data_IF_452963567981
#
_entry.id   IF_452963567981
#
_cell.length_a   1.000
_cell.length_b   1.000
_cell.length_c   1.000
_cell.angle_alpha   90.00
_cell.angle_beta   90.00
_cell.angle_gamma   90.00
#
_symmetry.space_group_name_H-M   'P 1'
#
loop_
_entity.id
_entity.type
_entity.pdbx_description
1 polymer ?
#
# COMPACT_ATOMS: atom_id res chain seq x y z
N UNK A 1 14.06 31.25 15.99
CA UNK A 1 13.27 29.90 16.47
C UNK A 1 13.89 29.34 14.63
N UNK A 2 14.47 27.97 15.30
CA UNK A 2 14.62 26.87 13.84
C UNK A 2 12.82 26.55 13.63
N UNK A 3 13.05 26.78 12.61
CA UNK A 3 11.55 26.28 11.73
C UNK A 3 11.44 24.68 12.42
N UNK A 4 10.04 24.59 13.03
CA UNK A 4 9.51 23.37 13.27
C UNK A 4 9.52 22.48 11.59
N UNK A 5 9.83 21.51 11.90
CA UNK A 5 9.66 20.80 10.61
C UNK A 5 9.04 19.86 10.66
N UNK A 6 7.70 18.86 10.64
CA UNK A 6 7.16 18.25 11.23
C UNK A 6 7.69 16.78 10.55
N UNK A 7 7.52 15.81 11.40
CA UNK A 7 8.11 14.69 11.75
C UNK A 7 7.05 13.92 10.37
N UNK A 8 5.73 14.19 10.41
CA UNK A 8 5.09 13.48 9.26
C UNK A 8 5.83 13.89 7.50
N UNK A 9 6.26 15.04 7.76
CA UNK A 9 6.93 15.44 6.53
C UNK A 9 8.41 14.90 5.96
N UNK A 10 9.08 14.25 7.00
CA UNK A 10 10.03 13.71 7.24
C UNK A 10 9.90 12.03 6.76
N UNK A 11 8.54 11.99 7.21
CA UNK A 11 8.78 10.46 6.83
C UNK A 11 8.03 10.00 5.47
N UNK A 12 7.10 10.75 4.91
CA UNK A 12 6.50 11.11 3.65
C UNK A 12 7.73 11.35 2.69
N UNK A 13 8.41 12.03 3.33
CA UNK A 13 9.78 12.22 2.15
C UNK A 13 10.34 11.10 2.19
N UNK A 14 10.89 10.68 3.21
CA UNK A 14 11.71 9.02 3.28
C UNK A 14 11.29 8.24 2.51
N UNK A 15 9.58 7.84 2.44
CA UNK A 15 9.04 6.65 2.14
C UNK A 15 9.27 6.81 0.11
N UNK A 16 9.14 8.76 0.07
CA UNK A 16 8.66 8.84 -1.37
C UNK A 16 10.05 8.82 -2.24
N UNK A 17 10.61 9.25 -1.43
CA UNK A 17 12.46 8.87 -2.50
C UNK A 17 12.63 7.76 -2.70
N UNK A 18 12.30 6.71 -1.16
CA UNK A 18 12.73 5.12 -1.80
C UNK A 18 11.56 4.55 -2.87
N UNK A 19 10.26 4.69 -2.84
CA UNK A 19 9.66 4.27 -4.18
C UNK A 19 9.90 4.98 -4.96
N UNK A 20 10.22 6.62 -5.58
CA UNK A 20 10.16 6.96 -6.83
C UNK A 20 12.13 6.19 -7.34
N UNK A 21 12.91 5.67 -6.75
CA UNK A 21 13.95 5.77 -6.84
C UNK A 21 13.73 4.03 -7.31
N UNK A 22 13.44 3.41 -6.26
CA UNK A 22 13.14 1.81 -6.94
C UNK A 22 11.96 2.14 -8.32
N UNK A 23 10.88 2.82 -8.38
CA UNK A 23 10.31 3.27 -9.25
C UNK A 23 11.16 3.41 -10.78
N UNK A 24 12.30 4.18 -10.87
CA UNK A 24 13.19 4.71 -11.68
C UNK A 24 13.82 3.36 -12.27
N UNK A 25 14.31 2.52 -11.29
CA UNK A 25 14.91 1.07 -11.41
C UNK A 25 14.24 0.40 -12.58
N UNK A 26 12.88 0.24 -11.99
CA UNK A 26 12.34 -0.78 -12.65
C UNK A 26 11.33 -0.24 -13.89
N UNK A 27 11.15 0.89 -13.77
CA UNK A 27 11.23 1.55 -15.33
C UNK A 27 12.14 1.32 -16.15
N UNK A 28 13.53 1.78 -15.97
CA UNK A 28 14.55 1.79 -17.16
C UNK A 28 15.14 0.30 -17.22
N UNK A 29 14.60 -0.64 -16.40
CA UNK A 29 15.01 -1.94 -16.45
C UNK A 29 14.02 -2.49 -17.17
N UNK A 30 12.31 -1.73 -17.92
CA UNK A 30 11.72 -2.04 -18.57
C UNK A 30 10.74 -3.08 -17.86
N UNK A 31 10.55 -3.45 -16.35
CA UNK A 31 9.47 -3.66 -15.59
C UNK A 31 8.32 -3.56 -15.27
N UNK A 32 8.15 -2.54 -15.10
CA UNK A 32 7.15 -0.72 -15.15
C UNK A 32 6.91 0.03 -16.44
N UNK A 33 5.76 0.05 -16.73
CA UNK A 33 5.68 1.26 -17.95
C UNK A 33 5.80 2.45 -17.39
N UNK A 34 5.80 3.54 -17.96
CA UNK A 34 6.67 5.08 -17.28
C UNK A 34 5.37 5.72 -16.30
N UNK A 35 4.10 5.49 -16.91
CA UNK A 35 3.27 6.11 -16.27
C UNK A 35 2.74 5.33 -14.79
N UNK A 36 3.39 4.20 -14.56
CA UNK A 36 3.70 3.85 -13.27
C UNK A 36 3.91 4.83 -11.98
N UNK A 37 4.64 6.16 -12.39
CA UNK A 37 4.77 7.28 -11.72
C UNK A 37 3.59 7.85 -11.05
N UNK A 38 2.47 7.83 -11.61
CA UNK A 38 1.30 8.32 -11.05
C UNK A 38 0.80 7.31 -10.11
N UNK A 39 0.72 6.15 -10.45
CA UNK A 39 0.61 5.62 -8.72
C UNK A 39 1.47 5.22 -7.44
N UNK A 40 3.02 5.55 -7.88
CA UNK A 40 3.93 6.35 -6.76
C UNK A 40 3.97 7.39 -6.33
N UNK A 41 2.70 7.87 -6.24
CA UNK A 41 2.82 9.39 -5.30
C UNK A 41 2.24 9.30 -4.17
N UNK A 42 3.02 9.04 -3.29
CA UNK A 42 2.30 9.15 -1.49
C UNK A 42 1.80 10.18 -0.88
N UNK A 43 1.12 10.24 -0.17
CA UNK A 43 0.81 11.30 0.74
C UNK A 43 0.36 11.11 2.51
N UNK A 44 0.43 12.31 2.92
CA UNK A 44 0.14 11.90 4.24
C UNK A 44 -1.38 11.82 4.09
N UNK A 45 -1.78 10.33 4.82
CA UNK A 45 -3.28 10.21 5.54
C UNK A 45 -3.63 9.60 6.61
N UNK A 46 -4.15 8.51 6.72
CA UNK A 46 -4.52 7.40 7.69
C UNK A 46 -4.62 6.30 7.41
N UNK A 47 -4.72 5.71 8.44
CA UNK A 47 -5.09 4.16 8.71
C UNK A 47 -5.48 3.99 9.83
N UNK A 48 -6.71 2.86 9.50
CA UNK A 48 -7.84 2.81 10.73
C UNK A 48 -7.80 1.11 11.04
N UNK A 49 -7.31 0.71 12.25
CA UNK A 49 -6.81 -0.67 12.52
C UNK A 49 -8.55 -1.12 13.28
N UNK A 50 -8.65 -2.12 12.90
CA UNK A 50 -9.78 -3.26 14.09
C UNK A 50 -9.67 -2.62 15.37
N UNK A 51 -10.70 -1.81 16.08
CA UNK A 51 -10.68 -1.65 17.43
C UNK A 51 -9.70 -0.23 17.72
N UNK A 52 -8.94 0.39 16.80
CA UNK A 52 -8.09 1.52 17.33
C UNK A 52 -9.12 2.80 16.66
N UNK A 53 -8.34 3.65 16.90
CA UNK A 53 -8.26 5.65 16.40
C UNK A 53 -8.05 5.51 14.92
N UNK A 54 -8.05 5.94 14.43
CA UNK A 54 -7.53 5.80 13.33
C UNK A 54 -5.95 7.12 13.46
N UNK A 55 -5.49 6.57 12.47
CA UNK A 55 -3.72 6.93 13.07
C UNK A 55 -2.80 7.65 11.89
N UNK A 56 -2.24 8.69 11.21
CA UNK A 56 -1.36 9.28 10.55
C UNK A 56 -0.57 8.32 10.06
N UNK A 57 -0.77 8.27 8.70
CA UNK A 57 0.23 7.37 8.06
C UNK A 57 0.37 8.06 6.65
N UNK A 58 1.93 7.94 5.58
CA UNK A 58 2.13 7.66 4.69
C UNK A 58 1.18 6.56 3.70
N UNK A 59 0.46 7.26 2.59
CA UNK A 59 -0.87 6.58 1.90
C UNK A 59 -0.77 6.53 0.53
N UNK A 60 -0.89 5.76 -0.81
CA UNK A 60 -1.13 5.95 -2.17
C UNK A 60 -2.07 7.12 -2.57
N UNK A 61 -1.39 8.16 -2.87
CA UNK A 61 -2.13 9.62 -2.91
C UNK A 61 -3.54 9.39 -3.69
N UNK A 62 -3.00 8.39 -5.14
CA UNK A 62 -4.48 7.79 -5.71
C UNK A 62 -5.49 7.34 -4.97
N UNK A 63 -5.22 6.56 -3.95
CA UNK A 63 -6.13 5.93 -3.25
C UNK A 63 -7.05 7.37 -2.07
N UNK A 64 -6.42 7.59 -1.39
CA UNK A 64 -6.68 8.74 -0.74
C UNK A 64 -7.55 10.17 -1.52
N UNK A 65 -7.30 10.30 -3.02
CA UNK A 65 -8.22 10.81 -3.62
C UNK A 65 -9.75 10.61 -3.99
N UNK A 66 -9.39 9.01 -4.34
CA UNK A 66 -10.79 8.10 -4.21
C UNK A 66 -11.51 8.30 -2.77
N UNK A 67 -10.60 8.25 -2.01
CA UNK A 67 -11.92 7.97 -0.74
C UNK A 67 -12.37 9.23 -0.04
N UNK A 68 -11.36 10.31 0.22
CA UNK A 68 -11.24 12.15 0.23
C UNK A 68 -11.21 12.96 -0.15
N UNK A 69 -11.31 12.85 -1.61
CA UNK A 69 -11.03 13.80 -2.02
C UNK A 69 -9.93 14.33 -2.20
N UNK A 70 -9.75 16.16 -2.52
CA UNK A 70 -8.51 17.00 -2.18
C UNK A 70 -8.21 17.16 -1.46
N UNK A 71 -9.17 16.66 -0.28
CA UNK A 71 -8.86 17.23 1.37
C UNK A 71 -7.67 16.64 1.85
N UNK A 72 -6.96 17.56 2.54
CA UNK A 72 -5.67 17.22 3.22
C UNK A 72 -5.81 17.09 4.78
N UNK A 73 -5.71 16.19 5.24
CA UNK A 73 -5.68 15.77 6.47
C UNK A 73 -5.20 16.59 7.40
N UNK A 74 -6.25 16.92 8.26
CA UNK A 74 -6.31 17.75 9.72
C UNK A 74 -4.89 17.28 10.33
N UNK A 75 -4.08 17.74 10.54
CA UNK A 75 -3.17 16.86 11.40
C UNK A 75 -3.26 18.29 12.45
N UNK A 76 -3.01 17.93 13.79
CA UNK A 76 -2.72 18.56 15.11
C UNK A 76 -1.58 18.05 15.11
N UNK A 77 -0.58 19.28 15.69
CA UNK A 77 0.77 19.28 16.48
C UNK A 77 1.46 18.20 17.21
N UNK A 78 0.06 17.98 17.98
CA UNK A 78 0.15 16.48 19.04
C UNK A 78 0.12 15.19 18.05
N UNK A 79 -0.26 15.60 17.02
CA UNK A 79 -0.62 14.22 16.07
C UNK A 79 0.71 13.82 15.62
N UNK A 80 1.11 15.09 15.02
CA UNK A 80 2.84 15.27 14.35
C UNK A 80 3.53 14.12 15.32
N UNK A 81 3.75 14.74 16.39
CA UNK A 81 4.51 14.24 17.50
C UNK A 81 4.45 12.90 18.12
N UNK A 82 3.15 12.18 17.85
CA UNK A 82 3.40 11.32 17.78
C UNK A 82 4.06 10.30 16.72
N UNK A 83 4.02 10.55 15.40
CA UNK A 83 4.93 10.07 14.76
C UNK A 83 5.98 9.64 14.85
N UNK A 84 5.75 7.77 14.64
CA UNK A 84 7.24 7.14 14.43
C UNK A 84 8.07 7.72 13.25
N UNK A 85 9.53 7.84 13.20
CA UNK A 85 10.04 7.87 12.18
C UNK A 85 10.57 6.75 12.03
N UNK A 86 10.49 5.42 12.34
CA UNK A 86 11.24 3.94 12.23
C UNK A 86 10.48 3.24 11.61
N UNK A 87 10.80 3.75 10.07
CA UNK A 87 10.46 2.48 8.91
C UNK A 87 11.42 1.91 9.05
N UNK A 88 11.00 0.46 8.69
CA UNK A 88 11.41 -1.00 8.34
C UNK A 88 12.07 -0.96 6.90
N UNK A 89 13.44 -0.75 6.83
CA UNK A 89 14.15 -0.95 5.63
C UNK A 89 14.71 -2.22 4.89
N UNK A 90 14.26 -3.19 5.70
CA UNK A 90 14.41 -4.65 5.44
C UNK A 90 13.17 -5.15 4.62
N UNK A 91 11.90 -4.41 5.27
CA UNK A 91 10.72 -4.70 4.41
C UNK A 91 10.22 -3.43 2.76
N UNK A 92 11.06 -2.93 2.97
CA UNK A 92 11.49 -1.68 1.73
C UNK A 92 12.28 -2.49 0.83
N UNK A 93 13.20 -3.26 1.43
CA UNK A 93 14.57 -4.20 0.87
C UNK A 93 13.79 -5.23 0.16
N UNK A 94 12.74 -5.73 0.49
CA UNK A 94 12.18 -7.24 -0.05
C UNK A 94 10.87 -7.09 -0.59
N UNK A 95 10.27 -5.98 -0.77
CA UNK A 95 8.91 -5.97 -0.70
C UNK A 95 8.63 -4.96 -1.96
N UNK A 96 8.75 -4.96 -3.12
CA UNK A 96 8.49 -4.37 -4.09
C UNK A 96 7.22 -2.87 -4.01
N UNK A 97 7.76 -1.86 -4.39
CA UNK A 97 6.48 -0.85 -4.52
C UNK A 97 5.86 -0.40 -3.65
N UNK A 98 4.68 -0.48 -3.62
CA UNK A 98 3.12 0.33 -2.75
C UNK A 98 3.12 -0.83 -1.67
N UNK A 99 3.73 -2.44 -1.60
CA UNK A 99 3.89 -3.27 -0.30
C UNK A 99 4.77 -3.40 0.59
N UNK A 100 5.86 -2.71 -0.06
CA UNK A 100 6.75 -2.46 1.06
C UNK A 100 6.97 -1.24 1.67
N UNK A 101 5.85 -0.39 1.30
CA UNK A 101 5.41 0.87 1.76
C UNK A 101 4.06 0.42 3.12
N UNK A 102 3.47 -0.37 2.57
CA UNK A 102 2.48 -1.12 3.40
C UNK A 102 2.36 -1.55 4.56
N UNK A 103 3.55 -2.42 3.90
CA UNK A 103 4.17 -3.55 5.31
C UNK A 103 4.74 -2.76 6.22
N UNK A 104 5.66 -1.90 6.09
CA UNK A 104 6.23 -0.86 6.62
C UNK A 104 5.69 0.12 7.62
N UNK A 105 4.73 0.30 7.32
CA UNK A 105 3.91 1.22 7.77
C UNK A 105 2.84 0.28 8.97
N UNK A 106 2.67 -0.66 8.98
CA UNK A 106 1.71 -1.50 9.61
C UNK A 106 2.62 -1.97 10.89
N UNK A 107 4.48 -2.06 10.38
CA UNK A 107 5.07 -2.40 11.24
C UNK A 107 5.56 -1.03 12.17
N UNK A 108 5.62 0.43 11.75
CA UNK A 108 5.89 1.33 11.81
C UNK A 108 4.63 1.72 12.80
N UNK A 109 3.56 1.20 12.76
CA UNK A 109 2.39 1.56 13.50
C UNK A 109 2.23 0.34 14.64
N UNK A 110 2.81 -0.44 14.99
CA UNK A 110 3.07 -1.55 16.00
C UNK A 110 2.13 -2.58 15.77
N UNK A 111 1.32 -2.64 14.24
CA UNK A 111 0.63 -3.83 13.84
C UNK A 111 1.18 -4.84 12.98
N UNK A 112 2.08 -4.90 13.85
CA UNK A 112 3.43 -6.34 13.50
C UNK A 112 2.82 -7.84 13.17
N UNK A 113 1.85 -8.24 13.49
CA UNK A 113 0.85 -9.58 13.53
C UNK A 113 0.35 -9.36 12.50
N UNK A 114 -0.25 -7.93 11.86
CA UNK A 114 -0.84 -8.05 10.54
C UNK A 114 0.02 -7.92 9.26
N UNK A 115 1.20 -7.16 9.24
CA UNK A 115 1.85 -7.41 9.03
C UNK A 115 2.81 -8.61 8.21
N UNK A 116 2.90 -9.19 9.62
CA UNK A 116 3.66 -11.37 9.19
C UNK A 116 2.08 -11.77 8.38
N UNK A 117 1.05 -11.44 8.73
CA UNK A 117 -0.24 -12.03 8.06
C UNK A 117 -0.13 -11.81 6.40
N UNK A 118 0.02 -10.91 6.25
CA UNK A 118 0.29 -9.90 4.67
C UNK A 118 1.08 -10.56 4.12
N UNK A 119 2.56 -10.64 4.97
CA UNK A 119 3.59 -11.07 4.24
C UNK A 119 3.37 -12.78 3.52
N UNK A 120 2.80 -13.21 4.52
CA UNK A 120 2.30 -14.73 4.43
C UNK A 120 1.27 -15.05 3.21
N UNK A 121 0.65 -14.12 3.29
CA UNK A 121 0.00 -14.41 2.40
C UNK A 121 -0.11 -13.95 0.70
N UNK A 122 1.05 -12.64 0.55
CA UNK A 122 1.48 -12.07 -0.36
C UNK A 122 2.39 -13.01 -1.10
N UNK A 123 3.19 -13.45 -0.11
CA UNK A 123 3.93 -14.88 -1.08
C UNK A 123 3.18 -16.27 -1.72
N UNK A 124 2.30 -16.26 -0.99
CA UNK A 124 1.36 -17.72 -1.54
C UNK A 124 1.36 -17.03 -3.14
N UNK A 125 0.61 -15.71 -3.63
CA UNK A 125 0.32 -15.48 -4.60
C UNK A 125 1.94 -14.62 -5.56
N UNK A 126 3.22 -14.72 -5.65
CA UNK A 126 4.15 -14.17 -5.66
C UNK A 126 3.96 -14.48 -7.05
N UNK A 127 4.65 -13.51 -8.10
CA UNK A 127 5.00 -13.56 -9.32
C UNK A 127 3.11 -13.37 -9.96
N UNK A 128 1.84 -12.81 -9.75
CA UNK A 128 0.97 -12.98 -10.10
C UNK A 128 0.05 -11.36 -10.03
N UNK A 129 -0.55 -11.39 -11.02
CA UNK A 129 -1.72 -9.99 -10.73
C UNK A 129 -2.20 -9.87 -9.55
N UNK A 130 -2.53 -10.76 -8.94
CA UNK A 130 -3.11 -11.03 -7.43
C UNK A 130 -2.89 -10.13 -6.48
N UNK A 131 -1.12 -10.78 -6.51
CA UNK A 131 -0.39 -9.80 -5.43
C UNK A 131 -0.70 -8.51 -5.68
N UNK A 132 -0.60 -7.84 -6.78
CA UNK A 132 -0.66 -6.27 -6.75
C UNK A 132 -1.96 -5.79 -6.43
N UNK A 133 -3.03 -7.06 -6.79
CA UNK A 133 -4.53 -6.92 -6.71
C UNK A 133 -4.89 -6.44 -4.86
N UNK A 134 -4.35 -7.80 -4.32
CA UNK A 134 -4.66 -7.43 -2.95
C UNK A 134 -3.78 -6.78 -2.09
N UNK A 135 -2.30 -6.14 -2.83
CA UNK A 135 -1.71 -5.23 -1.55
C UNK A 135 -3.15 -3.68 -2.17
N UNK A 136 -3.29 -3.55 -3.42
CA UNK A 136 -4.26 -2.40 -3.69
C UNK A 136 -5.77 -2.39 -2.37
N UNK A 137 -6.13 -3.54 -2.35
CA UNK A 137 -7.51 -3.65 -1.10
C UNK A 137 -7.22 -3.82 -0.30
N UNK A 138 -6.05 -4.24 0.19
CA UNK A 138 -5.21 -3.95 1.72
C UNK A 138 -5.30 -2.46 2.18
N UNK A 139 -4.82 -1.61 1.21
CA UNK A 139 -4.58 -0.43 1.28
C UNK A 139 -6.18 0.33 1.37
N UNK A 140 -7.12 -0.04 0.80
CA UNK A 140 -8.25 0.54 0.71
C UNK A 140 -8.94 0.10 1.97
N UNK A 141 -9.20 -1.11 2.17
CA UNK A 141 -9.76 -1.75 3.51
C UNK A 141 -8.79 -0.81 5.11
N UNK A 142 -7.91 -0.81 4.87
CA UNK A 142 -6.99 -0.04 6.34
C UNK A 142 -7.23 1.38 5.96
N UNK A 143 -7.40 2.38 5.23
CA UNK A 143 -7.88 3.44 4.65
C UNK A 143 -9.47 4.01 5.23
N UNK A 144 -9.85 2.49 5.22
CA UNK A 144 -12.03 2.79 5.15
C UNK A 144 -11.36 2.46 6.83
N UNK A 145 -11.17 1.64 7.42
CA UNK A 145 -11.23 0.84 8.43
C UNK A 145 -12.20 -0.13 8.41
N UNK A 146 -12.40 -0.59 7.26
CA UNK A 146 -13.15 -2.33 7.04
C UNK A 146 -12.75 -2.91 7.97
N UNK A 147 -13.60 -4.31 8.17
CA UNK A 147 -13.17 -5.24 8.77
C UNK A 147 -11.37 -5.72 8.19
N UNK A 148 -11.08 -6.23 8.99
CA UNK A 148 -9.62 -7.24 8.60
C UNK A 148 -9.63 -8.96 8.56
N UNK A 149 -10.69 -9.43 9.10
CA UNK A 149 -10.84 -10.80 9.56
C UNK A 149 -10.90 -11.70 8.11
N UNK A 150 -10.91 -11.29 6.89
CA UNK A 150 -10.47 -11.84 5.82
C UNK A 150 -8.87 -12.03 4.97
N UNK A 151 -8.84 -10.84 5.54
CA UNK A 151 -7.06 -10.66 5.79
C UNK A 151 -6.37 -11.33 6.68
N UNK A 152 -6.91 -11.52 7.81
CA UNK A 152 -5.99 -12.05 8.69
C UNK A 152 -6.28 -13.61 8.81
N UNK A 153 -7.77 -14.00 8.21
CA UNK A 153 -8.41 -15.46 8.59
C UNK A 153 -8.27 -16.31 7.88
N UNK A 154 -9.07 -15.59 6.43
CA UNK A 154 -9.60 -16.57 5.64
C UNK A 154 -9.51 -16.52 4.50
N UNK A 155 -8.55 -15.63 3.50
CA UNK A 155 -7.61 -15.31 2.70
C UNK A 155 -6.90 -16.47 2.21
N UNK A 156 -5.91 -16.17 3.57
CA UNK A 156 -5.00 -17.43 2.91
C UNK A 156 -5.26 -18.91 2.66
N UNK A 157 -6.58 -19.54 3.21
CA UNK A 157 -6.84 -20.49 3.06
C UNK A 157 -7.64 -21.00 1.53
N UNK A 158 -7.73 -19.70 0.93
CA UNK A 158 -8.77 -19.33 -0.47
C UNK A 158 -7.98 -20.31 -1.56
N UNK A 159 -8.08 -20.84 -2.63
CA UNK A 159 -7.24 -21.43 -3.89
C UNK A 159 -7.13 -20.04 -5.06
N UNK A 160 -6.32 -20.58 -5.75
CA UNK A 160 -6.80 -19.56 -7.15
C UNK A 160 -7.98 -18.79 -7.40
N UNK A 161 -9.04 -20.16 -7.73
CA UNK A 161 -10.38 -20.00 -8.18
C UNK A 161 -11.28 -19.10 -6.96
N UNK A 162 -10.84 -19.37 -6.36
CA UNK A 162 -12.13 -18.72 -4.79
C UNK A 162 -11.31 -17.06 -4.35
N UNK A 163 -9.64 -16.72 -5.03
CA UNK A 163 -9.27 -15.42 -4.58
C UNK A 163 -10.10 -15.20 -5.90
N UNK A 164 -9.86 -15.26 -7.06
CA UNK A 164 -10.56 -14.78 -7.97
C UNK A 164 -11.81 -14.39 -8.06
N UNK A 165 -12.99 -14.93 -7.61
CA UNK A 165 -13.94 -14.58 -7.25
C UNK A 165 -14.04 -13.48 -6.02
N UNK A 166 -13.22 -13.84 -5.16
CA UNK A 166 -13.07 -12.66 -4.04
C UNK A 166 -13.05 -11.42 -4.46
N UNK A 167 -12.03 -11.42 -5.37
CA UNK A 167 -11.32 -10.29 -5.91
C UNK A 167 -12.52 -9.77 -6.97
N UNK A 168 -13.22 -10.36 -7.81
CA UNK A 168 -13.85 -9.88 -9.28
C UNK A 168 -15.40 -9.55 -8.39
N UNK A 169 -15.49 -10.06 -6.72
CA UNK A 169 -16.72 -9.24 -5.88
C UNK A 169 -16.35 -8.08 -5.58
N UNK A 170 -15.18 -7.92 -4.81
CA UNK A 170 -14.65 -6.70 -4.09
C UNK A 170 -14.67 -5.45 -5.42
N UNK A 171 -14.42 -6.07 -6.63
CA UNK A 171 -13.73 -5.04 -7.87
C UNK A 171 -15.37 -4.74 -8.44
N UNK A 172 -16.25 -5.42 -7.93
CA UNK A 172 -17.79 -4.77 -8.46
C UNK A 172 -18.47 -4.11 -7.35
N UNK A 173 -18.11 -4.28 -6.37
CA UNK A 173 -18.70 -3.58 -5.13
C UNK A 173 -17.98 -1.82 -5.50
N UNK A 174 -16.90 -1.51 -5.87
CA UNK A 174 -16.27 0.03 -6.27
C UNK A 174 -15.60 -0.05 -7.56
N UNK A 175 -16.61 0.17 -8.82
CA UNK A 175 -15.91 0.37 -9.98
C UNK A 175 -14.59 1.51 -10.21
N UNK A 176 -14.53 2.44 -9.20
CA UNK A 176 -13.53 3.30 -9.30
C UNK A 176 -11.94 3.06 -8.55
N UNK A 177 -12.02 2.07 -7.64
CA UNK A 177 -11.20 1.51 -7.43
C UNK A 177 -10.85 0.26 -8.39
N UNK A 178 -11.38 0.21 -9.11
CA UNK A 178 -11.57 -1.25 -10.49
C UNK A 178 -10.29 -0.48 -11.61
N UNK A 179 -11.22 0.43 -11.31
CA UNK A 179 -10.01 1.01 -12.80
C UNK A 179 -8.91 1.70 -12.76
N UNK A 180 -8.61 2.04 -11.01
CA UNK A 180 -7.36 2.13 -10.73
C UNK A 180 -5.93 0.94 -10.60
N UNK A 181 -6.63 0.33 -10.17
CA UNK A 181 -6.08 -1.24 -9.97
C UNK A 181 -5.89 -1.90 -11.14
N UNK A 182 -6.81 -1.70 -12.10
CA UNK A 182 -6.44 -2.57 -13.81
C UNK A 182 -5.24 -1.49 -13.99
N UNK A 183 -5.62 -0.35 -13.94
CA UNK A 183 -4.26 0.33 -14.52
C UNK A 183 -3.16 0.50 -13.76
N UNK A 184 -2.80 0.17 -12.36
CA UNK A 184 -2.06 -0.11 -12.02
C UNK A 184 -0.96 -1.67 -12.26
N UNK A 185 -1.51 -2.41 -12.26
CA UNK A 185 -1.74 -3.80 -12.86
C UNK A 185 -0.82 -3.58 -14.08
N UNK A 186 -1.67 -3.09 -15.30
CA UNK A 186 -0.98 -2.94 -16.47
C UNK A 186 0.30 -2.35 -16.77
N UNK A 187 0.48 -1.10 -15.64
CA UNK A 187 1.73 -0.64 -15.82
C UNK A 187 2.95 -1.49 -14.94
N UNK A 188 2.30 -2.58 -14.13
CA UNK A 188 3.34 -3.27 -13.32
C UNK A 188 3.20 -4.98 -14.10
N UNK A 189 2.68 -4.79 -14.67
CA UNK A 189 2.69 -6.20 -15.26
C UNK A 189 4.23 -7.35 -15.68
N UNK A 190 5.10 -6.42 -16.31
CA UNK A 190 6.36 -7.77 -16.07
C UNK A 190 6.78 -7.47 -15.42
N UNK A 191 6.49 -7.04 -13.96
CA UNK A 191 6.84 -7.33 -12.26
C UNK A 191 5.87 -8.99 -11.77
N UNK A 192 4.87 -9.13 -13.22
CA UNK A 192 4.35 -10.71 -12.72
C UNK A 192 4.29 -11.15 -13.83
N UNK A 193 5.18 -10.94 -14.68
CA UNK A 193 5.20 -12.05 -15.66
C UNK A 193 5.75 -13.16 -14.90
N UNK A 194 5.46 -14.16 -15.83
CA UNK A 194 6.35 -15.56 -15.35
C UNK A 194 7.20 -15.50 -16.29
N UNK A 195 8.37 -16.24 -15.88
CA UNK A 195 9.63 -15.87 -16.85
C UNK A 195 8.88 -16.81 -18.18
N UNK A 196 9.31 -16.33 -19.22
CA UNK A 196 9.28 -16.99 -20.86
C UNK A 196 9.88 -18.34 -20.74
N UNK A 197 9.36 -19.99 -20.27
CA UNK A 197 10.08 -20.41 -20.63
C UNK A 197 10.57 -20.86 -21.91
#
# INVERSE_FOLDING_TARGET
>A
MKEYKPRYEELHKYYQVWLTDFTKLTVRSGMCHQNIYHHHTLTVGSLKFPGEEEVIAIVPQCLHRIIYGRAAASLTVNDDLSVSLFTQEHLLAHHPMLEGVLLSECVRLKQRPLANKLISLFRQFSGSELRLKLVWLCWYDLMLGNCLDDWTDNLRFKKDKEMDIWINDRQAENPALTGLMDEYVCFAWRTTAEPLN
#
